data_IF_968414736267
#
_entry.id   IF_968414736267
#
_cell.length_a   1.000
_cell.length_b   1.000
_cell.length_c   1.000
_cell.angle_alpha   90.00
_cell.angle_beta   90.00
_cell.angle_gamma   90.00
#
_symmetry.space_group_name_H-M   'P 1'
#
loop_
_entity.id
_entity.type
_entity.pdbx_description
1 polymer ?
#
# COMPACT_ATOMS: atom_id res chain seq x y z
N UNK A 1 6.57 0.44 6.99
CA UNK A 1 5.66 -0.80 6.41
C UNK A 1 4.37 -0.54 6.37
N UNK A 2 3.30 -1.15 5.88
CA UNK A 2 2.19 -0.36 5.67
C UNK A 2 1.32 -1.84 6.07
N UNK A 3 -0.63 -1.29 5.99
CA UNK A 3 -1.35 -2.45 6.26
C UNK A 3 -1.26 -3.98 5.68
N UNK A 4 -0.84 -3.34 4.42
CA UNK A 4 -1.10 -5.12 3.62
C UNK A 4 0.41 -5.97 4.25
N UNK A 5 0.29 -7.13 4.65
CA UNK A 5 1.03 -7.74 4.65
C UNK A 5 1.98 -8.52 3.33
N UNK A 6 1.14 -8.81 2.37
CA UNK A 6 1.48 -9.51 1.60
C UNK A 6 2.93 -8.39 0.64
N UNK A 7 2.52 -7.00 0.85
CA UNK A 7 3.39 -6.10 0.14
C UNK A 7 4.58 -6.05 1.17
N UNK A 8 4.18 -5.99 2.41
CA UNK A 8 5.61 -5.55 3.20
C UNK A 8 6.36 -6.90 3.30
N UNK A 9 6.19 -8.32 2.83
CA UNK A 9 6.74 -9.24 2.59
C UNK A 9 7.45 -9.07 1.20
N UNK A 10 7.13 -8.42 0.32
CA UNK A 10 7.24 -8.22 -0.73
C UNK A 10 8.25 -7.27 -1.26
N UNK A 11 8.06 -6.25 -0.39
CA UNK A 11 9.66 -4.73 0.09
C UNK A 11 10.51 -5.88 1.36
N UNK A 12 10.33 -6.78 2.07
CA UNK A 12 11.39 -7.37 2.98
C UNK A 12 11.87 -8.02 2.23
N UNK A 13 11.39 -9.17 1.62
CA UNK A 13 11.96 -10.10 0.20
C UNK A 13 13.33 -9.39 -0.99
N UNK A 14 12.57 -8.34 -1.26
CA UNK A 14 13.25 -7.71 -2.26
C UNK A 14 12.12 -7.72 -3.23
N UNK A 15 11.41 -8.08 -3.46
CA UNK A 15 10.85 -8.54 -4.83
C UNK A 15 9.78 -6.68 -5.06
N UNK A 16 10.08 -6.00 -4.24
CA UNK A 16 10.03 -4.10 -4.28
C UNK A 16 11.09 -3.57 -3.83
N UNK A 17 11.15 -2.22 -4.15
CA UNK A 17 12.01 -1.57 -3.27
C UNK A 17 11.99 -1.83 -1.79
N UNK A 18 13.44 -1.88 -1.13
CA UNK A 18 13.14 -2.26 0.40
C UNK A 18 12.59 -0.67 1.39
N UNK A 19 12.56 0.36 0.40
CA UNK A 19 12.41 1.44 0.59
C UNK A 19 10.57 1.42 0.96
N UNK A 20 10.07 0.64 0.33
CA UNK A 20 8.96 0.76 0.20
C UNK A 20 7.64 1.49 -0.56
N UNK A 21 8.65 2.47 -1.53
CA UNK A 21 7.69 2.64 -2.68
C UNK A 21 8.22 2.57 -3.75
N UNK A 22 7.22 2.25 -4.81
CA UNK A 22 7.18 1.32 -5.84
C UNK A 22 6.87 2.34 -6.99
N UNK A 23 6.58 1.60 -8.54
CA UNK A 23 5.33 2.53 -9.16
C UNK A 23 4.64 0.74 -9.97
N UNK A 24 3.45 1.49 -10.15
CA UNK A 24 2.27 0.31 -10.52
C UNK A 24 2.52 -0.90 -11.35
N UNK A 25 3.87 -0.84 -12.22
CA UNK A 25 4.32 -2.22 -12.64
C UNK A 25 5.33 -2.85 -11.90
N UNK A 26 5.63 -2.34 -10.71
CA UNK A 26 6.65 -3.02 -10.57
C UNK A 26 5.90 -3.78 -9.57
N UNK A 27 4.72 -3.23 -8.74
CA UNK A 27 3.88 -3.60 -7.69
C UNK A 27 2.88 -4.77 -8.57
N UNK A 28 2.71 -4.54 -9.89
CA UNK A 28 2.12 -5.76 -10.63
C UNK A 28 3.13 -6.88 -10.81
N UNK A 29 4.25 -6.71 -11.32
CA UNK A 29 4.99 -7.89 -11.36
C UNK A 29 5.42 -8.46 -9.92
N UNK A 30 5.64 -7.76 -8.73
CA UNK A 30 6.32 -8.23 -7.65
C UNK A 30 4.76 -9.61 -7.08
N UNK A 31 3.52 -8.80 -6.98
CA UNK A 31 2.68 -9.70 -6.52
C UNK A 31 2.30 -10.92 -7.38
N UNK A 32 2.59 -11.03 -8.82
CA UNK A 32 2.15 -11.90 -9.21
C UNK A 32 3.44 -13.00 -9.70
N UNK A 33 4.90 -12.48 -10.00
CA UNK A 33 5.64 -13.89 -9.19
C UNK A 33 6.15 -14.15 -8.13
N UNK A 34 6.11 -13.73 -7.02
CA UNK A 34 6.18 -13.73 -5.47
C UNK A 34 4.71 -14.54 -4.77
N UNK A 35 3.76 -14.40 -5.34
CA UNK A 35 2.17 -14.44 -5.06
C UNK A 35 1.30 -15.66 -5.75
N UNK A 36 1.66 -15.11 -7.16
CA UNK A 36 1.10 -15.82 -8.40
C UNK A 36 -0.24 -15.52 -8.47
N UNK A 37 -0.63 -14.16 -8.34
CA UNK A 37 -1.75 -13.72 -8.30
C UNK A 37 -2.23 -13.56 -9.86
N UNK A 38 -3.21 -13.41 -10.00
CA UNK A 38 -3.80 -13.43 -11.56
C UNK A 38 -3.50 -12.23 -11.75
N UNK A 39 -3.22 -11.78 -13.26
CA UNK A 39 -2.61 -10.79 -13.73
C UNK A 39 -4.04 -9.55 -13.54
N UNK A 40 -5.32 -10.27 -14.21
CA UNK A 40 -6.09 -8.76 -13.86
C UNK A 40 -6.77 -8.88 -12.77
N UNK A 41 -6.80 -9.67 -11.61
CA UNK A 41 -6.59 -9.15 -10.05
C UNK A 41 -6.21 -8.41 -10.16
N UNK A 42 -4.42 -8.80 -10.06
CA UNK A 42 -3.16 -8.12 -9.84
C UNK A 42 -3.27 -6.38 -10.10
N UNK A 43 -3.80 -6.09 -11.37
CA UNK A 43 -3.84 -5.23 -12.11
C UNK A 43 -5.10 -4.68 -11.19
N UNK A 44 -6.36 -4.85 -11.41
CA UNK A 44 -6.87 -4.21 -10.86
C UNK A 44 -6.88 -3.97 -9.25
N UNK A 45 -6.08 -4.81 -8.31
CA UNK A 45 -5.93 -4.00 -6.90
C UNK A 45 -4.97 -3.06 -6.70
N UNK A 46 -3.80 -3.33 -7.94
CA UNK A 46 -2.48 -2.32 -8.04
C UNK A 46 -2.64 -1.10 -8.22
N UNK A 47 -3.47 -1.01 -9.71
CA UNK A 47 -4.78 0.18 -10.26
C UNK A 47 -5.70 1.28 -9.38
N UNK A 48 -6.28 0.44 -8.92
CA UNK A 48 -6.77 0.67 -7.67
C UNK A 48 -6.34 1.77 -6.63
N UNK A 49 -5.82 0.75 -5.83
CA UNK A 49 -4.56 1.42 -4.92
C UNK A 49 -4.06 2.89 -4.98
N UNK A 50 -3.41 2.62 -6.27
CA UNK A 50 -2.47 3.74 -6.90
C UNK A 50 -3.41 4.61 -7.38
N UNK A 51 -4.47 4.87 -7.91
CA UNK A 51 -5.35 5.77 -7.94
C UNK A 51 -6.05 6.43 -6.87
N UNK A 52 -5.95 5.89 -6.27
CA UNK A 52 -6.69 6.54 -4.90
C UNK A 52 -5.54 7.38 -3.93
N UNK A 53 -4.06 6.78 -3.53
CA UNK A 53 -3.46 6.67 -2.63
C UNK A 53 -2.05 7.02 -3.25
N UNK A 54 -1.64 6.97 -5.14
CA UNK A 54 -0.39 6.82 -5.51
C UNK A 54 -0.18 8.32 -5.98
N UNK A 55 0.89 9.09 -6.63
CA UNK A 55 1.57 10.17 -7.33
C UNK A 55 1.42 9.82 -8.40
N UNK A 56 -0.40 10.06 -9.22
CA UNK A 56 0.13 9.99 -10.76
C UNK A 56 0.95 10.74 -11.48
N UNK A 57 1.79 12.09 -11.20
CA UNK A 57 2.36 12.98 -11.66
C UNK A 57 3.76 12.16 -11.65
N UNK A 58 4.46 11.31 -10.72
CA UNK A 58 5.63 10.73 -10.45
C UNK A 58 5.92 9.45 -10.58
N UNK A 59 4.30 8.94 -10.94
CA UNK A 59 4.07 7.27 -11.13
C UNK A 59 4.91 6.38 -10.23
N UNK A 60 4.55 7.20 -9.00
CA UNK A 60 5.06 6.43 -7.52
C UNK A 60 4.11 6.09 -6.53
N UNK A 61 3.97 4.85 -5.60
CA UNK A 61 3.07 4.89 -4.44
C UNK A 61 3.91 4.08 -3.28
N UNK A 62 4.09 4.75 -2.02
CA UNK A 62 4.53 4.26 -1.19
C UNK A 62 3.45 2.99 -0.61
N UNK A 63 3.62 1.92 -0.02
CA UNK A 63 3.04 0.45 0.38
C UNK A 63 3.01 1.22 1.71
N UNK A 64 2.80 2.08 2.35
CA UNK A 64 2.61 2.57 3.82
C UNK A 64 1.91 3.91 3.92
N UNK A 65 2.45 5.01 4.69
CA UNK A 65 2.24 5.99 4.85
C UNK A 65 2.32 7.35 3.57
N UNK A 66 1.88 8.07 3.44
CA UNK A 66 2.97 9.58 3.07
C UNK A 66 4.29 9.66 3.53
N UNK A 67 5.02 9.62 1.90
CA UNK A 67 6.34 9.79 2.27
C UNK A 67 6.66 10.90 1.28
N UNK A 68 7.35 11.66 1.49
CA UNK A 68 8.19 12.83 0.64
C UNK A 68 8.99 12.01 -0.86
N UNK A 69 9.25 10.69 -0.93
CA UNK A 69 9.96 9.81 -1.84
C UNK A 69 8.86 10.34 -3.08
N UNK A 70 7.63 9.79 -2.61
CA UNK A 70 6.87 10.17 -3.98
C UNK A 70 6.66 11.63 -4.51
N UNK A 71 7.59 12.46 -4.39
CA UNK A 71 7.93 13.90 -4.78
C UNK A 71 6.72 14.75 -4.55
N UNK A 72 6.11 15.75 -5.74
CA UNK A 72 5.64 16.41 -5.92
C UNK A 72 4.02 16.17 -5.54
N UNK A 73 3.44 16.30 -4.36
CA UNK A 73 2.38 16.57 -4.49
C UNK A 73 0.96 17.13 -5.35
N UNK A 74 0.17 16.15 -5.76
CA UNK A 74 -1.14 17.04 -6.48
C UNK A 74 -1.66 17.93 -5.52
N UNK A 75 -2.58 19.30 -6.44
CA UNK A 75 -3.53 19.49 -5.94
C UNK A 75 -4.02 18.64 -4.91
N UNK A 76 -5.09 19.92 -3.94
CA UNK A 76 -6.30 18.90 -2.82
C UNK A 76 -7.48 18.83 -3.89
N UNK A 77 -8.23 18.20 -3.70
CA UNK A 77 -8.80 16.99 -2.73
C UNK A 77 -7.31 15.67 -2.32
N UNK A 78 -6.50 15.97 -3.26
CA UNK A 78 -5.80 14.47 -3.53
C UNK A 78 -4.59 14.26 -2.47
N UNK A 79 -4.42 13.16 -1.64
CA UNK A 79 -3.72 13.33 -0.35
C UNK A 79 -2.40 12.20 -0.94
N UNK A 80 -2.17 11.76 -1.62
CA UNK A 80 -1.12 11.06 -1.52
C UNK A 80 -0.64 9.96 -0.24
N UNK A 81 -1.92 9.39 -0.02
CA UNK A 81 -1.27 8.96 1.86
C UNK A 81 -0.45 7.98 1.69
N UNK A 82 -0.98 6.84 0.79
CA UNK A 82 -0.11 5.97 0.46
C UNK A 82 -1.80 4.68 0.94
N UNK A 83 -1.38 3.29 0.95
CA UNK A 83 -2.15 2.52 1.63
C UNK A 83 -2.56 2.69 3.00
N UNK A 84 -2.19 3.56 3.87
CA UNK A 84 -2.41 3.74 4.92
C UNK A 84 -3.16 4.66 5.08
N UNK A 85 -3.25 5.59 4.25
CA UNK A 85 -4.78 6.72 4.74
C UNK A 85 -5.61 5.99 4.85
N UNK A 86 -6.32 5.91 5.73
CA UNK A 86 -7.80 5.78 6.38
C UNK A 86 -8.54 6.48 5.39
N UNK A 87 -9.64 4.97 5.22
CA UNK A 87 -10.98 5.59 4.24
C UNK A 87 -10.48 5.84 2.91
N UNK A 88 -9.96 5.45 2.50
CA UNK A 88 -9.33 5.03 0.81
C UNK A 88 -9.29 3.85 0.41
N UNK A 89 -8.16 3.16 0.86
CA UNK A 89 -7.85 1.77 0.61
C UNK A 89 -8.49 1.20 1.87
N UNK A 90 -7.39 1.76 2.90
CA UNK A 90 -7.47 1.20 4.36
C UNK A 90 -8.71 1.30 4.97
N UNK A 91 -9.38 0.66 5.87
CA UNK A 91 -10.38 0.86 6.41
C UNK A 91 -10.45 -0.21 7.69
N UNK A 92 -11.62 -0.23 8.94
CA UNK A 92 -11.90 -0.73 9.97
C UNK A 92 -12.13 -2.35 9.51
N UNK A 93 -12.06 -2.98 10.69
CA UNK A 93 -12.63 -4.15 10.75
C UNK A 93 -11.56 -5.32 10.11
N UNK A 94 -10.53 -4.48 9.87
CA UNK A 94 -8.63 -5.27 9.49
C UNK A 94 -8.57 -6.56 10.61
N UNK A 95 -7.96 -7.70 9.93
CA UNK A 95 -7.74 -8.72 10.56
C UNK A 95 -6.77 -8.83 11.67
N UNK A 96 -5.70 -8.22 11.52
CA UNK A 96 -4.58 -8.19 12.08
C UNK A 96 -3.95 -6.83 12.33
N UNK A 97 -4.79 -5.71 11.99
CA UNK A 97 -4.29 -4.13 12.66
C UNK A 97 -5.78 -3.50 13.19
N UNK A 98 -5.54 -2.73 13.97
CA UNK A 98 -6.80 -1.69 14.64
C UNK A 98 -7.81 -1.07 13.61
N UNK A 99 -9.00 -0.82 14.40
CA UNK A 99 -9.21 0.20 13.37
C UNK A 99 -8.96 1.65 13.75
N UNK A 100 -8.35 2.66 12.66
CA UNK A 100 -8.47 4.00 12.57
C UNK A 100 -8.74 4.54 13.66
N UNK A 101 -9.54 4.57 14.44
CA UNK A 101 -10.08 4.94 15.77
C UNK A 101 -9.89 4.74 16.73
N UNK A 102 -9.18 3.67 17.02
CA UNK A 102 -8.35 3.56 18.12
C UNK A 102 -7.22 3.31 18.03
N UNK A 103 -6.30 3.39 17.65
CA UNK A 103 -5.05 3.36 17.26
C UNK A 103 -4.07 3.98 15.54
N UNK A 104 -3.41 2.57 15.52
CA UNK A 104 -1.91 3.09 14.23
C UNK A 104 -3.13 1.40 13.28
N UNK A 105 -3.87 1.63 12.50
CA UNK A 105 -4.02 1.00 11.30
C UNK A 105 -3.31 0.15 10.50
N UNK A 106 -2.17 0.39 10.05
CA UNK A 106 -1.23 -0.18 9.33
C UNK A 106 -0.12 -0.97 10.89
N UNK A 107 0.00 -0.51 11.78
CA UNK A 107 0.80 -2.07 13.20
C UNK A 107 0.24 -2.99 13.14
N UNK A 108 0.52 -4.27 13.15
CA UNK A 108 0.21 -5.45 13.93
C UNK A 108 -0.01 -5.41 15.05
N UNK A 109 -0.75 -6.02 14.77
CA UNK A 109 -1.52 -6.48 16.53
C UNK A 109 -2.37 -7.93 16.93
N UNK A 110 -1.42 -8.60 17.84
CA UNK A 110 -1.30 -9.51 17.98
C UNK A 110 -2.27 -10.14 18.53
N UNK A 111 -3.21 -9.80 19.57
CA UNK A 111 -4.22 -9.89 20.26
C UNK A 111 -5.69 -10.01 18.91
N UNK A 112 -5.38 -9.18 18.12
CA UNK A 112 -6.66 -9.56 16.68
C UNK A 112 -6.07 -11.03 16.06
N UNK A 113 -4.81 -10.99 16.31
CA UNK A 113 -3.92 -12.48 14.99
C UNK A 113 -4.56 -13.59 15.78
N UNK A 114 -4.41 -13.24 17.21
CA UNK A 114 -4.39 -14.76 18.04
C UNK A 114 -5.56 -15.02 18.22
#
# INVERSE_FOLDING_TARGET
RGPCSALNTLANLGYLPRSGVARPDQLVTAVMEALNLGNDFAKFLVYQAFLMNGNPLTNLMSIEMKTPLTVQDPPKPALVGGPSQHGSFEADTSMSCVDAFFGDPAAFNGIRFD
#
